data_IF_006346381535
#
_entry.id   IF_006346381535
#
_cell.length_a   1.000
_cell.length_b   1.000
_cell.length_c   1.000
_cell.angle_alpha   90.00
_cell.angle_beta   90.00
_cell.angle_gamma   90.00
#
_symmetry.space_group_name_H-M   'P 1'
#
loop_
_entity.id
_entity.type
_entity.pdbx_description
1 polymer ?
#
# COMPACT_ATOMS: atom_id res chain seq x y z
N UNK A 1 -29.74 -7.48 9.40
CA UNK A 1 -29.70 -8.02 8.51
C UNK A 1 -29.82 -6.68 7.43
N UNK A 2 -29.03 -5.86 7.00
CA UNK A 2 -29.49 -4.69 5.85
C UNK A 2 -28.33 -4.77 4.86
N UNK A 3 -29.18 -5.06 3.69
CA UNK A 3 -28.32 -4.87 2.49
C UNK A 3 -28.19 -3.59 2.06
N UNK A 4 -26.69 -3.40 1.85
CA UNK A 4 -26.42 -1.94 1.50
C UNK A 4 -26.21 -1.74 -0.22
N UNK A 5 -26.85 -1.08 -1.04
CA UNK A 5 -26.96 -0.79 -2.30
C UNK A 5 -25.64 -0.89 -3.10
N UNK A 6 -25.79 -2.00 -3.93
CA UNK A 6 -24.48 -2.45 -4.73
C UNK A 6 -24.19 -1.18 -5.98
N UNK A 7 -24.19 0.16 -5.57
CA UNK A 7 -23.59 1.05 -6.53
C UNK A 7 -22.89 2.06 -5.91
N UNK A 8 -21.62 1.99 -5.87
CA UNK A 8 -20.24 2.82 -5.99
C UNK A 8 -19.28 2.18 -5.80
N UNK A 9 -18.04 2.54 -6.77
CA UNK A 9 -16.22 1.97 -6.55
C UNK A 9 -16.38 0.35 -6.67
N UNK A 10 -15.66 -0.10 -8.06
CA UNK A 10 -14.70 -0.92 -8.23
C UNK A 10 -14.63 -1.74 -7.84
N UNK A 11 -14.05 -2.97 -7.97
CA UNK A 11 -14.50 -4.32 -7.55
C UNK A 11 -13.89 -5.31 -6.31
N UNK A 12 -12.25 -4.50 -6.69
CA UNK A 12 -11.45 -5.43 -5.99
C UNK A 12 -11.17 -5.03 -4.46
N UNK A 13 -11.01 -3.27 -4.29
CA UNK A 13 -10.45 -3.03 -2.72
C UNK A 13 -11.38 -3.01 -2.09
N UNK A 14 -12.79 -2.79 -2.29
CA UNK A 14 -13.65 -3.09 -1.28
C UNK A 14 -13.47 -4.42 -0.43
N UNK A 15 -13.50 -5.96 -1.41
CA UNK A 15 -13.21 -6.93 -0.40
C UNK A 15 -12.05 -6.80 0.43
N UNK A 16 -10.45 -5.81 -0.32
CA UNK A 16 -9.71 -6.33 0.77
C UNK A 16 -9.76 -5.52 1.86
N UNK A 17 -10.49 -4.41 1.88
CA UNK A 17 -10.73 -3.73 2.97
C UNK A 17 -11.93 -3.99 3.88
N UNK A 18 -12.56 -4.50 3.43
CA UNK A 18 -14.10 -5.82 4.54
C UNK A 18 -13.42 -6.85 5.22
N UNK A 19 -12.18 -7.73 4.40
CA UNK A 19 -11.46 -8.98 4.86
C UNK A 19 -10.87 -8.32 5.61
N UNK A 20 -9.77 -7.38 5.44
CA UNK A 20 -8.74 -6.60 6.93
C UNK A 20 -9.62 -6.52 7.79
N UNK A 21 -11.12 -5.58 7.56
CA UNK A 21 -11.72 -5.21 8.96
C UNK A 21 -12.35 -7.03 9.14
N UNK A 22 -13.18 -8.10 8.72
CA UNK A 22 -13.67 -8.49 9.66
C UNK A 22 -12.49 -9.23 10.47
N UNK A 23 -11.59 -9.61 9.87
CA UNK A 23 -10.01 -10.20 10.51
C UNK A 23 -9.71 -9.48 11.69
N UNK A 24 -9.75 -7.66 11.78
CA UNK A 24 -9.25 -6.91 12.99
C UNK A 24 -10.37 -7.48 13.99
N UNK A 25 -11.61 -8.12 13.64
CA UNK A 25 -12.64 -8.09 15.08
C UNK A 25 -12.86 -9.31 15.47
N UNK A 26 -12.43 -10.15 15.04
CA UNK A 26 -12.57 -11.77 15.39
C UNK A 26 -11.15 -12.51 16.18
N UNK A 27 -9.93 -11.29 15.97
CA UNK A 27 -8.46 -12.77 16.87
C UNK A 27 -8.43 -12.74 18.46
N UNK A 28 -8.19 -13.74 18.53
CA UNK A 28 -8.17 -13.98 20.33
C UNK A 28 -6.48 -14.23 20.92
N UNK A 29 -5.65 -13.55 21.24
CA UNK A 29 -4.08 -13.49 21.49
C UNK A 29 -3.47 -14.63 21.35
N UNK A 30 -2.36 -14.86 20.84
CA UNK A 30 -1.17 -13.70 21.87
C UNK A 30 -1.10 -12.63 20.48
N UNK A 31 -1.05 -11.35 21.17
CA UNK A 31 -1.23 -9.75 20.51
C UNK A 31 0.08 -9.53 19.71
N UNK A 32 1.03 -10.48 19.82
CA UNK A 32 2.82 -10.26 18.82
C UNK A 32 2.60 -10.92 17.64
N UNK A 33 2.54 -12.38 17.79
CA UNK A 33 2.22 -13.36 16.48
C UNK A 33 1.10 -12.68 15.79
N UNK A 34 -0.08 -12.26 16.55
CA UNK A 34 -1.41 -11.70 15.63
C UNK A 34 -1.07 -10.21 14.71
N UNK A 35 -0.08 -10.01 15.04
CA UNK A 35 0.67 -8.96 14.68
C UNK A 35 1.83 -9.24 13.56
N UNK A 36 2.41 -9.98 13.51
CA UNK A 36 3.22 -10.46 12.45
C UNK A 36 2.92 -11.04 11.73
N UNK A 37 1.97 -11.96 12.32
CA UNK A 37 0.96 -12.65 10.91
C UNK A 37 -0.17 -11.88 10.21
N UNK A 38 -0.69 -10.42 10.77
CA UNK A 38 -1.29 -9.45 10.22
C UNK A 38 -0.20 -8.97 8.84
N UNK A 39 0.77 -8.59 9.63
CA UNK A 39 1.88 -7.85 8.21
C UNK A 39 1.97 -8.90 7.20
N UNK A 40 2.28 -10.01 7.64
CA UNK A 40 2.65 -10.73 6.51
C UNK A 40 1.34 -10.76 5.91
N UNK A 41 0.00 -11.32 6.13
CA UNK A 41 -0.89 -11.33 5.28
C UNK A 41 -1.52 -10.22 4.82
N UNK A 42 -0.94 -8.68 5.37
CA UNK A 42 -1.38 -7.45 4.64
C UNK A 42 0.13 -7.84 3.01
N UNK A 43 1.39 -7.77 3.59
CA UNK A 43 2.33 -8.25 2.55
C UNK A 43 1.84 -9.38 1.38
N UNK A 44 1.69 -10.49 1.65
CA UNK A 44 0.89 -11.09 0.74
C UNK A 44 -0.09 -10.79 0.23
N UNK A 45 -1.36 -10.38 0.36
CA UNK A 45 -2.33 -10.00 -0.34
C UNK A 45 -2.03 -8.14 -1.29
N UNK A 46 -0.92 -8.09 -0.57
CA UNK A 46 -0.66 -6.35 -1.68
C UNK A 46 0.41 -7.48 -2.70
N UNK A 47 0.95 -8.11 -2.80
CA UNK A 47 1.98 -9.27 -3.79
C UNK A 47 1.32 -10.11 -5.14
N UNK A 48 -0.32 -10.28 -3.95
CA UNK A 48 -1.28 -10.84 -4.98
C UNK A 48 -1.69 -9.98 -5.74
N UNK A 49 -2.11 -8.98 -5.43
CA UNK A 49 -2.90 -7.73 -6.01
C UNK A 49 -1.91 -7.08 -7.49
N UNK A 50 -0.59 -6.84 -6.76
CA UNK A 50 -0.01 -6.19 -7.77
C UNK A 50 0.26 -7.49 -8.99
N UNK A 51 0.32 -9.43 -8.41
CA UNK A 51 0.68 -9.96 -9.84
C UNK A 51 -0.66 -9.78 -10.37
N UNK A 52 -1.50 -9.48 -10.38
CA UNK A 52 -2.60 -9.59 -10.81
C UNK A 52 -2.83 -8.29 -11.82
N UNK A 53 -2.47 -6.92 -11.42
CA UNK A 53 -1.93 -6.01 -12.32
C UNK A 53 -0.61 -6.51 -13.07
N UNK A 54 0.68 -7.33 -12.80
CA UNK A 54 1.64 -7.73 -14.04
C UNK A 54 1.02 -8.25 -15.26
N UNK A 55 -0.26 -9.39 -14.50
CA UNK A 55 -0.59 -10.05 -15.85
C UNK A 55 -1.89 -9.50 -16.56
N UNK A 56 -2.42 -8.51 -16.01
CA UNK A 56 -3.43 -7.44 -17.03
C UNK A 56 -2.38 -6.63 -17.68
N UNK A 57 -1.57 -6.02 -17.43
CA UNK A 57 0.04 -5.50 -18.14
C UNK A 57 0.92 -6.07 -19.05
N UNK A 58 0.87 -7.67 -19.07
CA UNK A 58 0.80 -8.10 -20.14
C UNK A 58 0.45 -8.39 -21.13
N UNK A 59 -1.25 -7.92 -21.07
CA UNK A 59 -2.02 -7.47 -22.35
C UNK A 59 -1.89 -6.35 -23.07
N UNK A 60 -0.90 -5.39 -22.59
CA UNK A 60 -1.02 -4.56 -22.94
C UNK A 60 0.35 -3.77 -23.88
N UNK A 61 -0.08 -3.07 -24.98
CA UNK A 61 1.15 -2.69 -26.11
C UNK A 61 2.03 -2.13 -25.13
N UNK A 62 3.44 -1.91 -25.43
CA UNK A 62 4.11 -0.83 -24.81
C UNK A 62 4.00 0.30 -24.66
N UNK A 63 3.84 0.96 -25.60
CA UNK A 63 3.29 2.28 -25.88
C UNK A 63 1.98 3.22 -24.61
N UNK A 64 1.21 2.00 -24.32
CA UNK A 64 0.35 2.41 -23.14
C UNK A 64 0.88 1.70 -21.69
N UNK A 65 1.78 1.36 -21.84
CA UNK A 65 1.77 -0.33 -20.65
C UNK A 65 2.05 1.33 -19.65
N UNK A 66 3.08 2.29 -20.02
CA UNK A 66 3.76 3.50 -18.73
C UNK A 66 2.32 4.21 -18.20
N UNK A 67 1.22 4.43 -19.14
CA UNK A 67 0.21 4.92 -18.91
C UNK A 67 -0.76 4.32 -17.86
N UNK A 68 -0.96 2.79 -18.30
CA UNK A 68 -1.34 1.97 -17.23
C UNK A 68 -0.40 1.65 -16.06
N UNK A 69 0.45 1.52 -15.84
CA UNK A 69 1.24 1.61 -14.42
C UNK A 69 0.93 2.64 -13.75
N UNK A 70 1.49 3.68 -14.57
CA UNK A 70 0.87 5.16 -13.93
C UNK A 70 -0.46 5.35 -13.29
N UNK A 71 -1.63 4.74 -13.69
CA UNK A 71 -3.07 5.26 -13.34
C UNK A 71 -2.68 3.76 -12.12
N UNK A 72 -2.63 3.03 -12.23
CA UNK A 72 -2.70 2.04 -11.29
C UNK A 72 -2.02 2.37 -9.72
N UNK A 73 -0.57 2.91 -10.28
CA UNK A 73 0.30 3.23 -9.08
C UNK A 73 -0.54 4.41 -8.60
N UNK A 74 -0.97 5.77 -9.18
CA UNK A 74 -2.48 6.08 -8.47
C UNK A 74 -3.15 5.92 -7.59
N UNK A 75 -3.73 5.00 -7.80
CA UNK A 75 -5.14 3.74 -7.05
C UNK A 75 -4.13 3.27 -6.21
N UNK A 76 -2.95 2.51 -6.02
CA UNK A 76 -2.82 1.81 -5.14
C UNK A 76 -2.09 2.49 -4.21
N UNK A 77 -1.13 4.15 -4.26
CA UNK A 77 -0.76 4.97 -3.13
C UNK A 77 -1.67 5.33 -2.48
N UNK A 78 -2.88 5.47 -3.20
CA UNK A 78 -4.39 6.16 -2.16
C UNK A 78 -4.76 5.22 -1.58
N UNK A 79 -4.90 3.98 -1.97
CA UNK A 79 -5.04 2.88 -1.03
C UNK A 79 -4.38 2.73 -0.16
N UNK A 80 -2.80 3.04 0.06
CA UNK A 80 -1.92 2.94 1.10
C UNK A 80 -2.24 4.04 2.11
N UNK A 81 -2.19 4.99 1.20
CA UNK A 81 -2.50 6.48 2.29
C UNK A 81 -3.87 6.13 3.11
N UNK A 82 -4.96 5.61 2.62
CA UNK A 82 -6.19 5.51 3.35
C UNK A 82 -6.14 4.43 4.26
N UNK A 83 -5.22 3.46 4.19
CA UNK A 83 -5.29 2.29 4.84
C UNK A 83 -4.38 2.03 6.03
N UNK A 84 -3.31 3.26 5.62
CA UNK A 84 -1.73 3.35 6.60
C UNK A 84 -2.72 3.88 8.12
N UNK A 85 -3.84 4.97 8.39
CA UNK A 85 -4.07 5.50 9.73
C UNK A 85 -5.23 4.11 10.42
N UNK A 86 -5.27 3.05 9.54
CA UNK A 86 -5.86 1.87 10.51
C UNK A 86 -4.98 1.21 11.04
N UNK A 87 -3.81 1.13 10.54
CA UNK A 87 -2.45 0.60 11.26
C UNK A 87 -1.27 0.92 11.98
N UNK A 88 -2.04 2.77 12.38
CA UNK A 88 -0.97 3.19 13.05
C UNK A 88 -0.86 2.67 14.55
N UNK A 89 -1.52 1.87 15.07
CA UNK A 89 -1.19 1.24 16.34
C UNK A 89 -0.35 0.00 16.07
N UNK A 90 -0.63 -0.45 15.37
CA UNK A 90 0.47 -1.43 14.55
C UNK A 90 1.81 -0.96 14.14
N UNK A 91 1.81 -0.09 13.30
CA UNK A 91 3.07 0.79 13.05
C UNK A 91 3.64 1.15 14.99
N UNK A 92 3.00 1.63 15.31
CA UNK A 92 3.57 2.92 16.62
C UNK A 92 4.29 1.55 17.76
N UNK A 93 3.57 0.43 18.12
CA UNK A 93 4.02 -0.35 19.11
C UNK A 93 5.21 -1.93 18.22
N UNK A 94 4.41 -2.53 17.24
CA UNK A 94 5.08 -3.76 17.03
C UNK A 94 6.38 -3.28 15.63
N UNK A 95 5.97 -2.33 15.07
CA UNK A 95 7.18 -1.99 13.81
C UNK A 95 8.25 -1.05 14.52
N UNK A 96 7.89 -0.49 15.54
CA UNK A 96 9.01 0.53 16.19
C UNK A 96 9.92 -0.32 16.92
N UNK A 97 9.38 -1.76 17.58
CA UNK A 97 10.16 -2.80 18.44
C UNK A 97 10.89 -3.55 17.46
N UNK A 98 10.31 -4.28 16.67
CA UNK A 98 10.61 -4.68 15.62
C UNK A 98 12.55 -3.96 15.21
N UNK A 99 12.40 -2.93 14.70
CA UNK A 99 13.42 -1.99 14.41
C UNK A 99 14.37 -1.93 15.38
N UNK A 100 13.65 -2.01 16.55
CA UNK A 100 14.81 -2.10 17.72
C UNK A 100 15.16 -3.13 17.96
N UNK A 101 14.96 -4.39 18.03
CA UNK A 101 15.20 -5.60 18.24
C UNK A 101 16.23 -6.20 16.35
N UNK A 102 16.66 -4.78 15.91
CA UNK A 102 17.73 -4.92 14.58
C UNK A 102 16.90 -6.17 13.55
N UNK A 103 15.70 -6.46 13.42
CA UNK A 103 14.99 -7.08 12.13
C UNK A 103 15.02 -5.95 11.24
N UNK A 104 16.19 -6.61 10.08
CA UNK A 104 15.81 -5.24 9.01
C UNK A 104 14.69 -6.09 8.23
N UNK A 105 13.80 -5.01 7.81
CA UNK A 105 12.96 -5.09 6.54
C UNK A 105 11.85 -5.33 7.32
N UNK A 106 11.12 -4.14 8.77
CA UNK A 106 9.67 -4.14 8.92
C UNK A 106 9.84 -2.97 8.84
N UNK A 107 9.34 -2.40 7.67
CA UNK A 107 8.72 -0.77 7.48
C UNK A 107 7.18 -0.67 7.75
N UNK A 108 6.68 0.61 8.29
CA UNK A 108 5.39 0.91 8.41
C UNK A 108 4.66 0.66 7.56
N UNK A 109 3.54 0.63 7.60
CA UNK A 109 2.40 -0.24 6.41
C UNK A 109 2.36 0.72 5.35
N UNK A 110 2.62 2.17 5.35
CA UNK A 110 2.50 3.16 3.96
C UNK A 110 4.15 2.61 3.17
N UNK A 111 5.02 2.91 3.70
CA UNK A 111 6.42 2.41 3.24
C UNK A 111 6.67 0.96 2.72
N UNK A 112 5.79 0.03 3.16
CA UNK A 112 5.55 -1.45 3.18
C UNK A 112 4.83 -1.35 1.80
N UNK A 113 3.84 -0.87 1.10
CA UNK A 113 3.19 -0.69 -0.29
C UNK A 113 4.19 0.05 -0.83
N UNK A 114 5.03 0.90 -0.93
CA UNK A 114 6.03 1.42 -1.62
C UNK A 114 6.69 0.30 -2.11
N UNK A 115 7.52 -0.25 -0.94
CA UNK A 115 8.36 -1.41 -1.29
C UNK A 115 7.85 -2.73 -2.03
N UNK A 116 6.59 -2.83 -1.66
CA UNK A 116 6.09 -4.05 -2.43
C UNK A 116 6.04 -3.92 -4.34
N UNK A 117 5.37 -2.79 -4.22
CA UNK A 117 5.79 -2.05 -5.44
C UNK A 117 6.59 -2.10 -6.36
N UNK A 118 8.16 -1.64 -5.79
CA UNK A 118 9.03 -1.55 -6.42
C UNK A 118 9.73 -3.03 -6.42
N UNK A 119 9.54 -4.02 -5.45
CA UNK A 119 9.92 -5.84 -5.52
C UNK A 119 8.91 -6.38 -6.70
N UNK A 120 7.45 -5.64 -7.25
CA UNK A 120 6.70 -6.98 -7.85
C UNK A 120 6.79 -6.20 -9.39
N UNK A 121 6.58 -4.29 -9.24
CA UNK A 121 5.86 -3.59 -10.65
C UNK A 121 7.28 -3.18 -11.29
N UNK A 122 8.16 -2.10 -10.25
CA UNK A 122 9.55 -1.48 -11.23
C UNK A 122 10.27 -2.75 -11.38
N UNK A 123 10.31 -3.86 -10.70
CA UNK A 123 11.86 -5.08 -10.93
C UNK A 123 11.30 -5.57 -12.09
N UNK A 124 9.94 -5.83 -12.47
CA UNK A 124 9.35 -6.78 -13.80
C UNK A 124 9.42 -5.79 -14.90
N UNK A 125 9.48 -4.54 -14.76
CA UNK A 125 9.10 -3.77 -15.69
C UNK A 125 10.54 -3.64 -16.61
N UNK A 126 10.80 -3.19 -18.11
CA UNK A 126 11.57 -2.58 -18.58
C UNK A 126 12.25 -1.58 -18.04
N UNK A 127 13.75 -1.28 -18.60
CA UNK A 127 14.32 -0.72 -17.90
C UNK A 127 14.04 0.68 -18.25
N UNK A 128 13.41 1.49 -19.03
CA UNK A 128 13.03 2.57 -19.45
C UNK A 128 11.63 3.09 -18.59
N UNK A 129 10.67 1.96 -18.51
CA UNK A 129 9.51 2.21 -17.65
C UNK A 129 9.91 2.20 -16.18
N UNK A 130 10.61 1.66 -15.67
CA UNK A 130 11.28 1.50 -14.46
C UNK A 130 11.48 3.06 -14.05
N UNK A 131 12.78 3.53 -14.76
CA UNK A 131 12.87 4.64 -14.61
C UNK A 131 11.83 5.49 -14.62
N UNK A 132 10.85 5.46 -15.48
CA UNK A 132 9.84 6.85 -15.60
C UNK A 132 9.34 6.23 -14.40
N UNK A 133 8.68 5.08 -13.92
CA UNK A 133 7.94 4.60 -12.65
C UNK A 133 8.41 5.43 -11.17
N UNK A 134 9.52 4.78 -10.93
CA UNK A 134 10.65 5.35 -9.70
C UNK A 134 10.81 7.40 -9.79
N UNK A 135 10.70 7.66 -10.97
CA UNK A 135 10.86 9.46 -11.13
C UNK A 135 9.42 9.64 -10.75
N UNK A 136 8.36 9.27 -11.11
CA UNK A 136 7.30 9.19 -10.57
C UNK A 136 6.78 9.05 -9.18
N UNK A 137 7.53 8.34 -8.63
CA UNK A 137 6.76 7.51 -7.35
C UNK A 137 7.50 8.84 -6.65
N UNK A 138 9.13 9.43 -6.58
CA UNK A 138 9.53 10.00 -5.96
C UNK A 138 9.66 11.40 -6.09
N UNK A 139 8.49 12.13 -7.18
CA UNK A 139 7.78 13.43 -7.46
C UNK A 139 6.59 13.45 -6.24
N UNK A 140 5.96 12.62 -6.73
CA UNK A 140 4.60 12.79 -5.37
C UNK A 140 4.99 12.89 -3.64
N UNK A 141 5.97 11.74 -3.63
CA UNK A 141 6.57 11.98 -2.30
C UNK A 141 6.84 13.36 -1.43
N UNK A 142 7.55 13.88 -2.41
CA UNK A 142 8.09 15.04 -2.24
C UNK A 142 7.03 16.10 -2.25
N UNK A 143 5.88 16.07 -2.87
CA UNK A 143 5.16 16.82 -3.15
C UNK A 143 4.16 17.01 -1.41
N UNK A 144 3.69 15.56 -1.21
CA UNK A 144 2.99 15.01 -0.69
C UNK A 144 3.75 15.73 1.07
N UNK A 145 5.02 15.79 1.64
CA UNK A 145 5.49 16.15 2.48
C UNK A 145 5.53 17.46 2.38
N UNK A 146 5.93 18.20 1.44
CA UNK A 146 5.72 19.63 1.42
C UNK A 146 3.97 20.06 1.45
N UNK A 147 2.73 19.40 1.39
CA UNK A 147 1.90 19.70 1.91
C UNK A 147 1.25 19.68 3.05
N UNK A 148 2.32 18.57 3.74
CA UNK A 148 2.34 18.44 5.08
C UNK A 148 2.52 19.18 6.45
N UNK A 149 3.98 19.85 5.43
CA UNK A 149 4.47 20.66 6.38
C UNK A 149 3.68 22.19 6.42
N UNK A 150 3.51 22.22 5.08
CA UNK A 150 2.45 23.13 5.13
C UNK A 150 0.97 23.64 6.20
N UNK A 151 0.55 22.31 5.88
CA UNK A 151 -0.89 21.95 6.76
C UNK A 151 -0.10 22.37 8.36
N UNK A 152 0.64 22.03 8.61
CA UNK A 152 1.16 22.10 9.92
C UNK A 152 1.33 23.31 10.69
N UNK A 153 2.29 24.12 9.64
CA UNK A 153 2.54 25.64 9.77
C UNK A 153 1.37 26.38 10.23
N UNK A 154 0.31 26.54 9.55
CA UNK A 154 -0.95 27.11 9.69
C UNK A 154 -1.68 26.75 11.23
N UNK A 155 -1.39 24.91 11.37
CA UNK A 155 -2.31 24.80 12.57
C UNK A 155 -1.69 25.41 13.95
N UNK A 156 -0.61 26.18 13.67
CA UNK A 156 0.28 26.94 14.96
C UNK A 156 0.83 28.12 14.75
N UNK A 157 0.32 28.76 13.56
CA UNK A 157 -0.45 30.04 13.71
C UNK A 157 -1.11 30.92 14.18
#
# INVERSE_FOLDING_TARGET
MEEFPLNYLDTTWQTIEAGIKHYLQHAPGTVHLLRKELYGRLKQVLEIHLQEIQDEAGQHPNETLLAFYRKEWDQYENAARSINPLFRYLNRTWVKRENKEGRKHVDDVYTLHLVVWKEVVVASASADIADALEKAMKREKHISKVQQEISRNIKYS
#
